data_IF_707406428811
#
_entry.id   IF_707406428811
#
_cell.length_a   1.000
_cell.length_b   1.000
_cell.length_c   1.000
_cell.angle_alpha   90.00
_cell.angle_beta   90.00
_cell.angle_gamma   90.00
#
_symmetry.space_group_name_H-M   'P 1'
#
loop_
_entity.id
_entity.type
_entity.pdbx_description
1 polymer ?
#
# COMPACT_ATOMS: atom_id res chain seq x y z
N UNK A 1 -3.47 -52.29 -53.45
CA UNK A 1 -4.18 -52.84 -52.48
C UNK A 1 -2.96 -53.28 -51.59
N UNK A 2 -2.64 -52.71 -50.21
CA UNK A 2 -1.78 -52.99 -49.45
C UNK A 2 -2.26 -52.60 -48.28
N UNK A 3 -2.88 -53.54 -47.23
CA UNK A 3 -3.77 -54.06 -45.77
C UNK A 3 -2.89 -53.64 -44.89
N UNK A 4 -3.34 -52.51 -44.07
CA UNK A 4 -2.49 -52.57 -42.84
C UNK A 4 -3.03 -53.07 -41.67
N UNK A 5 -2.07 -53.69 -40.86
CA UNK A 5 -2.28 -54.43 -39.79
C UNK A 5 -3.01 -53.28 -38.61
N UNK A 6 -4.27 -53.68 -37.80
CA UNK A 6 -4.99 -53.59 -37.22
C UNK A 6 -4.21 -53.47 -35.80
N UNK A 7 -3.71 -52.55 -34.77
CA UNK A 7 -3.24 -52.96 -33.67
C UNK A 7 -4.20 -52.77 -32.49
N UNK A 8 -4.05 -53.74 -31.88
CA UNK A 8 -5.44 -54.17 -30.83
C UNK A 8 -4.26 -53.24 -29.55
N UNK A 9 -5.15 -52.83 -28.81
CA UNK A 9 -5.12 -52.10 -27.62
C UNK A 9 -4.94 -52.87 -26.36
N UNK A 10 -4.04 -53.25 -25.87
CA UNK A 10 -3.95 -53.80 -24.40
C UNK A 10 -4.66 -53.16 -23.04
N UNK A 11 -5.31 -54.12 -22.01
CA UNK A 11 -5.72 -53.70 -20.98
C UNK A 11 -5.03 -53.07 -20.15
N UNK A 12 -5.36 -52.17 -19.07
CA UNK A 12 -4.85 -51.55 -18.14
C UNK A 12 -5.14 -52.10 -17.11
N UNK A 13 -3.95 -52.78 -16.26
CA UNK A 13 -4.97 -53.21 -14.89
C UNK A 13 -4.73 -51.54 -13.93
N UNK A 14 -5.96 -52.14 -13.47
CA UNK A 14 -6.11 -51.13 -11.93
C UNK A 14 -5.59 -51.36 -10.41
N UNK A 15 -5.19 -51.08 -9.93
CA UNK A 15 -4.32 -51.52 -8.93
C UNK A 15 -6.00 -51.46 -7.45
N UNK A 16 -5.73 -52.16 -7.02
CA UNK A 16 -6.64 -52.37 -6.03
C UNK A 16 -6.56 -51.38 -4.74
N UNK A 17 -7.67 -50.90 -4.12
CA UNK A 17 -7.83 -50.77 -2.47
C UNK A 17 -6.83 -50.19 -1.51
N UNK A 18 -7.22 -49.08 -0.76
CA UNK A 18 -6.17 -48.94 0.65
C UNK A 18 -7.72 -48.19 1.26
N UNK A 19 -8.08 -48.52 2.44
CA UNK A 19 -8.92 -48.06 3.70
C UNK A 19 -9.51 -46.77 3.92
N UNK A 20 -11.05 -47.59 4.15
CA UNK A 20 -11.64 -46.62 4.98
C UNK A 20 -11.45 -46.40 6.14
N UNK A 21 -11.29 -45.20 6.66
CA UNK A 21 -10.94 -44.91 7.88
C UNK A 21 -12.00 -44.28 8.49
N UNK A 22 -12.79 -44.65 9.78
CA UNK A 22 -13.59 -44.60 10.65
C UNK A 22 -13.78 -42.62 10.70
N UNK A 23 -15.16 -42.65 10.77
CA UNK A 23 -15.57 -40.96 11.00
C UNK A 23 -15.81 -41.00 12.50
N UNK A 24 -15.66 -39.93 13.14
CA UNK A 24 -16.27 -40.09 14.45
C UNK A 24 -17.68 -39.36 15.06
N UNK A 25 -18.25 -40.06 15.80
CA UNK A 25 -19.68 -39.79 16.77
C UNK A 25 -20.07 -38.48 16.56
N UNK A 26 -20.93 -37.81 16.21
CA UNK A 26 -21.18 -36.37 16.57
C UNK A 26 -22.83 -37.13 17.59
N UNK A 27 -22.62 -36.94 18.98
CA UNK A 27 -23.83 -36.75 19.99
C UNK A 27 -22.92 -36.17 21.21
N UNK A 28 -24.13 -35.46 21.86
CA UNK A 28 -23.67 -34.25 23.34
C UNK A 28 -23.82 -32.87 22.39
N UNK A 29 -25.25 -32.16 22.05
CA UNK A 29 -26.03 -31.61 22.88
C UNK A 29 -25.31 -30.59 24.22
N UNK A 30 -25.34 -29.48 23.86
CA UNK A 30 -25.35 -28.30 24.79
C UNK A 30 -26.09 -26.81 24.10
N UNK A 31 -27.00 -26.54 25.14
CA UNK A 31 -27.46 -24.82 25.54
C UNK A 31 -27.92 -24.01 24.25
N UNK A 32 -29.35 -24.30 24.14
CA UNK A 32 -29.56 -23.02 22.97
C UNK A 32 -29.76 -21.85 24.11
N UNK A 33 -29.30 -21.24 23.66
CA UNK A 33 -29.55 -19.33 24.00
C UNK A 33 -30.44 -18.57 23.46
N UNK A 34 -31.47 -18.45 24.62
CA UNK A 34 -32.42 -17.61 24.08
C UNK A 34 -32.32 -15.90 23.23
N UNK A 35 -32.59 -15.89 21.98
CA UNK A 35 -32.74 -14.38 21.70
C UNK A 35 -33.63 -13.23 22.14
N UNK A 36 -33.55 -12.54 22.36
CA UNK A 36 -33.92 -11.19 22.74
C UNK A 36 -34.97 -10.91 22.26
N UNK A 37 -35.93 -10.78 22.26
CA UNK A 37 -37.22 -9.99 21.72
C UNK A 37 -36.90 -8.42 21.24
N UNK A 38 -37.75 -8.26 19.79
CA UNK A 38 -37.45 -7.18 19.30
C UNK A 38 -37.99 -6.07 19.66
N UNK A 39 -37.50 -4.58 20.55
CA UNK A 39 -38.17 -3.92 21.01
C UNK A 39 -39.56 -2.87 19.74
N UNK A 40 -40.29 -3.39 19.81
CA UNK A 40 -40.95 -2.43 18.81
C UNK A 40 -41.12 -0.74 19.13
N UNK A 41 -41.50 0.09 18.14
CA UNK A 41 -42.40 1.64 18.41
C UNK A 41 -41.11 2.54 18.58
N UNK A 42 -40.91 2.93 17.39
CA UNK A 42 -40.57 4.88 17.38
C UNK A 42 -41.72 5.13 15.97
N UNK A 43 -42.10 6.12 16.43
CA UNK A 43 -43.31 7.04 16.02
C UNK A 43 -42.59 7.72 14.92
N UNK A 44 -43.31 6.77 14.01
CA UNK A 44 -42.91 8.07 12.56
C UNK A 44 -43.70 9.67 12.82
N UNK A 45 -42.73 10.36 13.46
CA UNK A 45 -43.81 11.55 13.29
C UNK A 45 -44.41 12.22 12.02
N UNK A 46 -45.12 12.86 12.14
CA UNK A 46 -46.01 13.45 10.27
C UNK A 46 -45.41 14.54 9.76
N UNK A 47 -45.08 14.30 8.45
CA UNK A 47 -44.31 15.16 7.49
C UNK A 47 -45.49 16.59 7.61
N UNK A 48 -45.26 17.80 7.87
CA UNK A 48 -45.82 18.81 7.17
C UNK A 48 -45.86 18.87 5.53
N UNK A 49 -47.75 19.51 5.43
CA UNK A 49 -47.91 19.48 4.25
C UNK A 49 -47.34 20.28 3.41
N UNK A 50 -47.50 20.10 1.83
CA UNK A 50 -46.39 21.41 1.16
C UNK A 50 -47.62 22.39 0.37
N UNK A 51 -47.62 24.06 0.78
CA UNK A 51 -48.43 24.68 0.38
C UNK A 51 -48.08 25.25 -0.59
N UNK A 52 -48.64 25.06 -1.84
CA UNK A 52 -49.10 25.90 -2.62
C UNK A 52 -48.20 27.61 -3.22
N UNK A 53 -47.69 26.97 -4.53
CA UNK A 53 -47.95 28.47 -4.98
C UNK A 53 -47.13 29.62 -5.76
N UNK A 54 -46.49 29.33 -6.54
CA UNK A 54 -46.30 30.78 -7.62
C UNK A 54 -45.57 30.17 -8.95
N UNK A 55 -46.66 30.32 -9.73
CA UNK A 55 -46.42 30.40 -11.39
C UNK A 55 -45.22 31.45 -12.11
N UNK A 56 -44.99 31.20 -13.22
CA UNK A 56 -44.24 31.32 -14.25
C UNK A 56 -43.28 32.61 -14.46
N UNK A 57 -42.71 33.20 -14.23
CA UNK A 57 -42.18 34.50 -15.16
C UNK A 57 -41.16 34.00 -16.64
N UNK A 58 -41.88 34.39 -17.61
CA UNK A 58 -41.29 34.24 -19.24
C UNK A 58 -39.96 35.26 -19.78
N UNK A 59 -39.15 34.67 -20.50
CA UNK A 59 -38.64 35.60 -21.15
C UNK A 59 -37.40 36.21 -20.55
N UNK A 60 -36.21 36.15 -20.83
CA UNK A 60 -35.19 37.01 -21.72
C UNK A 60 -33.73 35.72 -22.11
N UNK A 61 -33.39 35.95 -23.60
CA UNK A 61 -32.30 35.23 -24.34
C UNK A 61 -32.36 36.56 -24.84
N UNK A 62 -31.12 36.87 -25.75
CA UNK A 62 -29.98 36.95 -25.11
C UNK A 62 -29.08 37.69 -25.24
N UNK A 63 -27.28 37.56 -24.74
CA UNK A 63 -26.48 38.29 -25.14
C UNK A 63 -24.85 37.12 -24.79
N UNK A 64 -24.02 37.47 -25.48
CA UNK A 64 -22.38 37.47 -25.66
C UNK A 64 -21.83 36.35 -24.99
N UNK A 65 -20.72 35.88 -25.35
CA UNK A 65 -19.60 35.06 -24.74
C UNK A 65 -18.96 35.71 -23.72
N UNK A 66 -18.55 35.66 -23.02
CA UNK A 66 -17.24 36.48 -22.30
C UNK A 66 -15.85 35.73 -23.09
N UNK A 67 -14.62 36.45 -23.17
CA UNK A 67 -12.96 36.22 -23.79
C UNK A 67 -12.28 34.89 -23.15
N UNK A 68 -12.06 34.49 -24.20
CA UNK A 68 -10.60 33.08 -23.47
C UNK A 68 -9.98 34.20 -22.28
N UNK A 69 -10.13 33.64 -20.80
CA UNK A 69 -9.36 34.06 -20.05
C UNK A 69 -7.89 33.19 -20.55
N UNK A 70 -6.86 34.08 -20.96
CA UNK A 70 -5.24 33.78 -21.21
C UNK A 70 -5.01 33.87 -19.70
N UNK A 71 -4.15 33.07 -18.89
CA UNK A 71 -3.45 33.23 -17.93
C UNK A 71 -3.99 33.27 -16.76
N UNK A 72 -3.99 32.01 -15.84
CA UNK A 72 -3.53 31.06 -14.83
C UNK A 72 -2.07 30.39 -14.57
N UNK A 73 -1.25 31.54 -13.81
CA UNK A 73 0.14 30.49 -13.91
C UNK A 73 -0.30 29.47 -12.80
N UNK A 74 -0.56 28.23 -13.36
CA UNK A 74 -0.14 27.38 -12.33
C UNK A 74 0.96 27.49 -11.19
N UNK A 75 0.24 27.33 -9.86
CA UNK A 75 1.32 27.46 -8.83
C UNK A 75 2.53 26.54 -8.97
N UNK A 76 3.81 27.04 -8.93
CA UNK A 76 5.04 25.93 -8.84
C UNK A 76 5.09 25.30 -7.52
N UNK A 77 4.27 24.07 -7.26
CA UNK A 77 3.80 23.70 -6.24
C UNK A 77 4.84 22.08 -6.13
N UNK A 78 5.98 22.39 -7.05
CA UNK A 78 6.63 20.71 -7.33
C UNK A 78 8.00 21.13 -6.67
N UNK A 79 8.09 21.64 -5.68
CA UNK A 79 9.95 21.49 -4.56
C UNK A 79 9.79 20.75 -3.86
N UNK A 80 8.37 21.08 -2.65
CA UNK A 80 7.99 20.29 -1.78
C UNK A 80 8.11 18.61 -0.93
N UNK A 81 8.95 18.58 -1.74
CA UNK A 81 9.18 16.76 -1.76
C UNK A 81 10.98 16.29 -1.45
N UNK A 82 11.68 17.39 -1.97
CA UNK A 82 12.93 17.01 -1.89
C UNK A 82 13.82 17.42 -1.07
N UNK A 83 13.54 17.52 0.61
CA UNK A 83 14.11 18.04 1.64
C UNK A 83 13.47 17.37 3.10
N UNK A 84 13.99 16.25 2.55
CA UNK A 84 14.57 15.31 3.51
C UNK A 84 16.07 15.32 3.60
N UNK A 85 16.59 16.25 5.05
CA UNK A 85 17.82 16.69 5.42
C UNK A 85 18.15 15.13 5.93
N UNK A 86 19.08 14.50 5.22
CA UNK A 86 20.07 12.97 5.78
C UNK A 86 20.40 13.46 7.31
N UNK A 87 20.69 12.88 8.32
CA UNK A 87 21.23 13.14 9.48
C UNK A 87 22.69 13.11 9.12
N UNK A 88 22.96 14.76 9.70
CA UNK A 88 24.83 14.83 9.80
C UNK A 88 25.41 13.48 10.85
N UNK A 89 26.17 12.63 9.68
CA UNK A 89 27.11 12.02 10.39
C UNK A 89 27.85 12.81 11.96
N UNK A 90 27.83 11.54 12.66
CA UNK A 90 28.32 12.05 14.25
C UNK A 90 30.11 12.28 14.08
N UNK A 91 30.48 13.45 14.44
CA UNK A 91 31.53 14.33 14.08
C UNK A 91 32.74 13.34 14.87
N UNK A 92 33.72 13.07 14.10
CA UNK A 92 34.93 11.74 14.10
C UNK A 92 35.72 12.75 14.96
N UNK A 93 36.17 12.22 16.45
CA UNK A 93 36.71 12.46 17.53
C UNK A 93 38.48 12.34 17.01
N UNK A 94 38.79 13.86 16.62
CA UNK A 94 40.77 13.71 16.10
C UNK A 94 41.55 13.39 17.52
N UNK A 95 42.26 12.65 17.59
CA UNK A 95 43.59 12.24 17.43
C UNK A 95 43.92 12.56 18.81
N UNK A 96 43.96 11.86 19.82
CA UNK A 96 44.71 12.01 21.06
C UNK A 96 46.42 11.81 20.73
N UNK A 97 47.28 12.64 20.97
CA UNK A 97 48.58 12.27 21.29
C UNK A 97 49.42 12.15 21.90
N UNK A 98 50.54 10.92 22.10
CA UNK A 98 51.02 10.30 23.50
C UNK A 98 51.80 11.40 23.85
N UNK A 99 51.77 11.11 25.12
CA UNK A 99 52.82 12.05 25.94
C UNK A 99 53.38 10.84 27.06
N UNK A 100 54.81 10.97 27.37
CA UNK A 100 55.25 9.94 28.01
C UNK A 100 55.17 10.19 29.69
N UNK A 101 55.37 8.97 30.15
CA UNK A 101 55.63 8.48 31.50
C UNK A 101 55.97 9.51 32.51
N UNK A 102 55.39 9.46 33.85
CA UNK A 102 56.00 9.66 34.57
C UNK A 102 55.42 9.13 36.29
N UNK A 103 56.56 8.36 37.03
CA UNK A 103 56.13 7.20 37.78
C UNK A 103 55.59 7.59 39.15
N UNK A 104 55.02 6.85 40.06
CA UNK A 104 55.07 6.97 41.38
C UNK A 104 54.23 7.97 42.18
N UNK A 105 52.84 7.53 42.48
CA UNK A 105 52.75 7.16 44.67
C UNK A 105 51.65 6.65 44.51
N UNK A 106 51.18 5.89 46.08
CA UNK A 106 50.31 5.25 46.59
C UNK A 106 49.20 6.08 46.97
N UNK A 107 48.31 5.44 47.83
CA UNK A 107 46.91 6.07 47.90
C UNK A 107 46.60 7.03 49.35
N UNK A 108 45.62 6.92 49.49
CA UNK A 108 44.56 7.34 51.05
C UNK A 108 43.13 7.24 50.21
N UNK A 109 42.16 6.29 51.13
CA UNK A 109 40.81 6.34 51.45
C UNK A 109 40.25 7.93 52.09
N UNK A 110 39.29 8.33 51.53
CA UNK A 110 38.48 9.50 52.56
C UNK A 110 37.12 9.12 51.53
N UNK A 111 35.87 8.54 51.91
CA UNK A 111 34.67 8.80 53.18
C UNK A 111 33.75 9.16 52.54
N UNK A 112 32.89 8.24 52.66
CA UNK A 112 31.19 8.72 52.52
C UNK A 112 30.90 10.39 53.15
N UNK A 113 29.91 11.10 52.34
CA UNK A 113 29.11 11.42 52.49
C UNK A 113 27.72 11.33 51.82
N UNK A 114 26.50 11.42 52.18
CA UNK A 114 25.45 11.36 51.58
C UNK A 114 24.63 12.56 51.51
N UNK A 115 23.99 12.52 50.50
CA UNK A 115 23.28 13.37 49.85
C UNK A 115 22.24 12.91 49.18
N UNK A 116 21.68 13.20 49.40
CA UNK A 116 19.92 12.98 49.37
C UNK A 116 19.03 13.48 47.88
N UNK A 117 19.00 13.25 47.20
CA UNK A 117 17.97 13.96 45.88
C UNK A 117 17.18 12.49 45.04
N UNK A 118 16.20 11.61 45.51
CA UNK A 118 14.79 11.78 45.22
C UNK A 118 14.89 12.17 43.43
N UNK A 119 14.71 11.11 42.37
CA UNK A 119 14.02 11.11 41.01
C UNK A 119 14.67 9.97 40.18
N UNK A 120 13.56 9.35 40.45
CA UNK A 120 14.09 7.74 40.36
C UNK A 120 13.31 7.65 38.12
N UNK A 121 14.26 7.61 37.37
CA UNK A 121 13.82 6.73 36.44
C UNK A 121 13.73 4.84 36.43
N UNK A 122 12.25 4.59 35.56
CA UNK A 122 11.86 3.38 36.05
C UNK A 122 12.88 2.79 34.93
N UNK A 123 13.29 1.82 35.24
CA UNK A 123 14.58 0.45 34.56
C UNK A 123 13.14 -0.13 33.57
N UNK A 124 14.09 -0.42 32.49
CA UNK A 124 13.89 -1.91 31.80
C UNK A 124 15.38 -2.26 31.16
N UNK A 125 15.66 -3.11 32.28
CA UNK A 125 17.05 -4.42 31.85
C UNK A 125 16.04 -5.25 31.63
N UNK A 126 16.39 -5.77 30.37
CA UNK A 126 16.39 -7.00 29.50
C UNK A 126 17.42 -6.94 28.78
N UNK A 127 18.50 -7.35 30.07
CA UNK A 127 20.28 -7.86 29.12
C UNK A 127 19.66 -8.86 28.39
N UNK A 128 19.81 -8.54 27.20
CA UNK A 128 20.29 -10.37 25.84
C UNK A 128 21.48 -10.12 25.76
N UNK A 129 22.66 -10.85 26.24
CA UNK A 129 24.18 -11.25 26.06
C UNK A 129 24.16 -10.70 24.49
N UNK A 130 25.48 -10.29 24.08
CA UNK A 130 26.38 -9.98 22.93
C UNK A 130 26.82 -10.97 22.31
N UNK A 131 26.24 -11.70 21.48
CA UNK A 131 27.36 -13.68 21.01
C UNK A 131 26.79 -13.98 19.80
N UNK A 132 26.36 -13.64 19.11
CA UNK A 132 26.67 -14.14 17.70
C UNK A 132 26.81 -13.22 16.37
N UNK A 133 27.75 -12.95 16.02
CA UNK A 133 28.21 -12.41 14.56
C UNK A 133 26.96 -12.75 13.41
N UNK A 134 26.79 -11.80 12.98
CA UNK A 134 25.70 -12.02 12.02
C UNK A 134 26.55 -12.26 11.19
N UNK A 135 26.70 -13.74 10.18
CA UNK A 135 27.09 -14.16 9.00
C UNK A 135 27.23 -13.00 8.07
N UNK A 136 28.50 -12.14 7.77
CA UNK A 136 28.33 -11.56 6.24
C UNK A 136 27.78 -12.23 5.23
N UNK A 137 26.77 -11.69 4.78
CA UNK A 137 26.12 -12.70 3.64
C UNK A 137 26.88 -11.17 2.11
N UNK A 138 27.68 -11.39 2.35
CA UNK A 138 28.36 -11.01 0.51
C UNK A 138 28.00 -11.33 -0.82
N UNK A 139 26.70 -11.16 -0.41
CA UNK A 139 25.99 -11.47 -1.78
C UNK A 139 25.13 -10.81 -2.32
N UNK A 140 26.14 -9.87 -3.59
CA UNK A 140 25.67 -8.77 -4.44
C UNK A 140 24.82 -9.50 -4.98
N UNK A 141 23.48 -9.19 -4.85
CA UNK A 141 22.32 -9.94 -6.20
C UNK A 141 21.74 -8.30 -7.26
N UNK A 142 23.10 -7.50 -7.38
CA UNK A 142 22.48 -6.68 -8.45
C UNK A 142 22.77 -7.72 -9.83
N UNK A 143 21.24 -8.68 -9.69
CA UNK A 143 21.24 -9.36 -11.23
C UNK A 143 21.35 -8.42 -12.43
N UNK A 144 22.44 -8.95 -13.09
CA UNK A 144 22.40 -9.09 -14.83
C UNK A 144 21.23 -9.17 -15.41
N UNK A 145 20.55 -8.04 -15.64
CA UNK A 145 18.89 -8.07 -16.38
C UNK A 145 19.30 -8.57 -17.63
N UNK A 146 20.46 -8.26 -18.19
CA UNK A 146 20.94 -8.83 -19.53
C UNK A 146 20.54 -10.49 -19.76
N UNK A 147 20.65 -11.20 -18.67
CA UNK A 147 20.41 -12.78 -18.52
C UNK A 147 18.83 -13.65 -19.00
N UNK A 148 17.96 -12.38 -19.50
CA UNK A 148 16.41 -12.97 -19.15
C UNK A 148 16.31 -14.20 -20.46
N UNK A 149 16.36 -15.60 -20.79
CA UNK A 149 16.00 -15.95 -21.23
C UNK A 149 15.19 -15.70 -22.14
N UNK A 150 15.34 -16.40 -23.68
CA UNK A 150 14.48 -16.44 -24.82
C UNK A 150 12.89 -16.39 -24.24
N UNK A 151 12.96 -17.89 -23.55
CA UNK A 151 11.06 -18.40 -23.00
C UNK A 151 11.19 -17.07 -22.23
N UNK A 152 11.37 -17.07 -20.90
CA UNK A 152 10.84 -16.02 -19.96
C UNK A 152 10.63 -14.31 -21.45
N UNK A 153 11.49 -14.08 -21.71
CA UNK A 153 10.97 -12.98 -22.74
C UNK A 153 9.74 -13.00 -23.44
N UNK A 154 9.32 -14.36 -24.11
CA UNK A 154 8.57 -14.77 -24.58
C UNK A 154 6.91 -14.54 -23.89
N UNK A 155 7.58 -15.06 -22.30
CA UNK A 155 6.33 -15.14 -21.59
C UNK A 155 6.09 -13.53 -21.38
N UNK A 156 6.78 -13.08 -21.08
CA UNK A 156 7.01 -11.23 -20.61
C UNK A 156 6.21 -10.90 -21.67
N UNK A 157 6.45 -10.90 -22.86
CA UNK A 157 5.26 -10.49 -24.02
C UNK A 157 4.16 -11.09 -24.50
N UNK A 158 4.14 -11.88 -23.73
CA UNK A 158 2.56 -12.94 -24.05
C UNK A 158 1.17 -12.10 -22.86
N UNK A 159 2.20 -11.84 -21.25
CA UNK A 159 1.57 -11.19 -19.88
C UNK A 159 1.71 -9.94 -20.35
N UNK A 160 2.79 -8.99 -20.86
CA UNK A 160 2.34 -7.17 -21.55
C UNK A 160 0.90 -7.58 -22.78
N UNK A 161 0.89 -8.47 -23.42
CA UNK A 161 -0.22 -8.65 -24.38
C UNK A 161 -1.43 -8.51 -23.30
N UNK A 162 -1.65 -9.75 -22.81
CA UNK A 162 -3.10 -9.36 -21.92
C UNK A 162 -3.15 -8.44 -21.12
N UNK A 163 -2.42 -7.44 -20.74
CA UNK A 163 -2.21 -6.48 -20.00
C UNK A 163 -2.95 -5.06 -20.81
N UNK A 164 -2.69 -5.06 -22.25
CA UNK A 164 -2.73 -4.18 -23.22
C UNK A 164 -4.44 -4.43 -23.35
N UNK A 165 -4.78 -5.79 -23.43
CA UNK A 165 -5.71 -5.83 -24.27
C UNK A 165 -6.84 -5.47 -22.53
N UNK A 166 -6.74 -5.28 -21.64
CA UNK A 166 -7.07 -4.52 -19.87
C UNK A 166 -7.13 -3.25 -20.03
N UNK A 167 -5.97 -2.74 -20.35
CA UNK A 167 -5.56 -0.99 -20.85
C UNK A 167 -6.40 0.04 -21.76
N UNK A 168 -5.94 -1.06 -22.55
CA UNK A 168 -6.41 -0.25 -24.32
C UNK A 168 -8.12 0.56 -24.48
N UNK A 169 -9.03 -0.19 -23.65
CA UNK A 169 -10.03 0.42 -23.59
C UNK A 169 -9.92 2.10 -23.08
N UNK A 170 -9.09 2.21 -21.79
CA UNK A 170 -8.62 3.11 -21.16
C UNK A 170 -7.73 4.40 -21.73
N UNK A 171 -7.25 3.87 -22.90
CA UNK A 171 -5.95 4.58 -23.52
C UNK A 171 -4.84 4.59 -23.05
N UNK A 172 -4.74 3.35 -22.07
CA UNK A 172 -3.30 3.86 -21.30
C UNK A 172 -2.37 3.19 -21.97
N UNK A 173 -1.34 3.48 -21.95
CA UNK A 173 0.06 2.85 -22.10
C UNK A 173 0.43 1.75 -21.48
N UNK A 174 1.06 0.76 -21.49
CA UNK A 174 1.54 -0.31 -20.89
C UNK A 174 2.97 -1.02 -21.68
N UNK A 175 3.99 -0.53 -20.71
CA UNK A 175 4.95 -1.40 -20.76
C UNK A 175 6.06 -2.32 -19.64
N UNK A 176 6.39 -3.26 -20.13
CA UNK A 176 7.00 -4.33 -18.82
C UNK A 176 8.39 -4.68 -19.46
N UNK A 177 8.47 -4.05 -21.18
CA UNK A 177 9.48 -5.05 -21.75
C UNK A 177 10.46 -4.25 -22.41
N UNK A 178 10.69 -3.08 -22.02
CA UNK A 178 11.51 -2.10 -22.26
C UNK A 178 12.63 -1.79 -20.79
N UNK A 179 11.66 -1.88 -20.06
CA UNK A 179 13.02 -2.32 -18.53
C UNK A 179 12.24 -3.58 -17.91
N UNK A 180 13.07 -4.54 -18.07
CA UNK A 180 11.91 -5.93 -17.74
C UNK A 180 11.83 -6.04 -16.39
N UNK A 181 10.46 -6.71 -16.44
CA UNK A 181 9.75 -6.97 -14.87
C UNK A 181 9.86 -9.28 -14.94
N UNK A 182 9.71 -9.71 -13.80
CA UNK A 182 9.69 -10.96 -13.82
C UNK A 182 8.11 -11.10 -14.56
N UNK A 183 7.61 -12.36 -15.60
CA UNK A 183 6.70 -12.52 -16.00
C UNK A 183 5.38 -12.84 -15.29
N UNK A 184 6.04 -13.35 -13.60
CA UNK A 184 5.27 -13.95 -12.75
C UNK A 184 4.60 -11.88 -11.98
N UNK A 185 5.51 -11.40 -11.89
CA UNK A 185 5.30 -10.63 -10.96
C UNK A 185 4.33 -9.34 -11.98
N UNK A 186 4.23 -9.13 -13.55
CA UNK A 186 3.87 -8.57 -14.31
C UNK A 186 2.19 -9.26 -14.48
N UNK A 187 1.97 -10.31 -14.05
CA UNK A 187 0.72 -11.06 -14.18
C UNK A 187 0.04 -10.57 -13.00
N UNK A 188 0.75 -10.77 -11.91
CA UNK A 188 0.23 -9.67 -10.62
C UNK A 188 -0.49 -8.10 -10.68
N UNK A 189 0.78 -7.29 -10.93
CA UNK A 189 0.18 -6.48 -11.87
C UNK A 189 -0.95 -6.40 -12.76
N UNK A 190 -1.51 -7.59 -13.79
CA UNK A 190 -2.36 -7.66 -14.91
C UNK A 190 -3.64 -7.71 -14.01
N UNK A 191 -3.61 -8.42 -12.60
CA UNK A 191 -4.29 -8.78 -12.04
C UNK A 191 -5.59 -7.69 -11.25
N UNK A 192 -4.51 -6.78 -10.52
CA UNK A 192 -4.68 -5.84 -10.24
C UNK A 192 -5.46 -4.80 -10.68
N UNK A 193 -4.93 -4.63 -12.15
CA UNK A 193 -5.18 -3.70 -13.61
C UNK A 193 -7.08 -3.86 -13.55
N UNK A 194 -6.93 -5.43 -13.88
CA UNK A 194 -8.35 -5.66 -14.02
C UNK A 194 -9.56 -5.46 -13.41
N UNK A 195 -8.73 -5.71 -11.54
CA UNK A 195 -9.72 -5.66 -10.62
C UNK A 195 -10.21 -4.12 -10.36
N UNK A 196 -9.20 -3.23 -10.57
CA UNK A 196 -9.44 -1.44 -10.41
C UNK A 196 -9.75 -0.76 -11.76
N UNK A 197 -9.84 -1.52 -13.28
CA UNK A 197 -10.24 -0.91 -14.07
C UNK A 197 -12.18 -0.85 -14.05
N UNK A 198 -12.04 -2.17 -13.39
CA UNK A 198 -14.08 -2.70 -13.63
C UNK A 198 -14.58 -1.72 -12.21
N UNK A 199 -14.07 -1.69 -10.85
CA UNK A 199 -14.60 -0.74 -9.83
C UNK A 199 -14.28 0.50 -10.10
N UNK A 200 -13.35 1.02 -10.40
CA UNK A 200 -12.97 2.56 -10.61
C UNK A 200 -12.82 3.09 -11.89
N UNK A 201 -13.43 2.76 -13.14
CA UNK A 201 -13.57 3.35 -14.26
C UNK A 201 -12.70 4.32 -14.90
N UNK A 202 -13.72 5.27 -14.07
CA UNK A 202 -12.94 6.88 -14.92
C UNK A 202 -11.85 7.25 -13.82
N UNK A 203 -11.67 6.67 -12.74
CA UNK A 203 -9.98 7.01 -12.06
C UNK A 203 -9.19 6.39 -13.08
N UNK A 204 -9.28 5.14 -13.09
CA UNK A 204 -8.06 4.44 -14.04
C UNK A 204 -8.34 5.34 -15.28
N UNK A 205 -9.08 5.62 -16.20
CA UNK A 205 -9.26 6.44 -17.55
C UNK A 205 -8.69 7.75 -17.06
N UNK A 206 -8.09 8.14 -16.38
CA UNK A 206 -6.92 9.24 -16.16
C UNK A 206 -5.94 9.16 -16.28
N UNK A 207 -5.03 7.77 -15.90
CA UNK A 207 -4.08 7.13 -16.38
C UNK A 207 -3.53 7.24 -17.43
N UNK A 208 -2.44 7.91 -17.78
CA UNK A 208 -1.59 7.72 -18.87
C UNK A 208 -1.30 6.50 -19.44
N UNK A 209 -0.15 5.80 -18.24
CA UNK A 209 0.91 5.30 -18.36
C UNK A 209 1.11 4.25 -17.01
N UNK A 210 1.22 2.54 -17.63
CA UNK A 210 1.45 1.78 -16.78
C UNK A 210 3.27 1.80 -17.44
N UNK A 211 4.80 1.51 -16.60
CA UNK A 211 5.70 1.21 -16.87
C UNK A 211 6.85 0.70 -16.48
N UNK A 212 7.65 0.18 -16.51
CA UNK A 212 8.48 -0.38 -15.65
C UNK A 212 9.76 0.67 -16.03
N UNK A 213 10.32 0.87 -15.26
CA UNK A 213 12.04 1.99 -15.18
C UNK A 213 12.66 1.46 -13.80
N UNK A 214 13.75 1.78 -13.32
CA UNK A 214 14.55 1.68 -13.03
C UNK A 214 14.65 2.98 -12.18
N UNK A 215 14.29 3.22 -10.51
CA UNK A 215 13.89 4.51 -10.09
C UNK A 215 15.66 4.76 -10.19
N UNK A 216 16.09 5.96 -9.47
CA UNK A 216 17.46 6.74 -9.21
C UNK A 216 17.68 5.92 -7.48
N UNK A 217 16.44 6.24 -6.86
CA UNK A 217 16.78 5.45 -5.73
C UNK A 217 16.66 3.79 -5.76
N UNK A 218 16.93 3.05 -5.36
CA UNK A 218 16.85 1.45 -5.87
C UNK A 218 15.59 0.87 -4.47
N UNK A 219 15.71 1.75 -3.69
CA UNK A 219 14.92 1.00 -2.63
C UNK A 219 13.13 1.49 -2.65
N UNK A 220 12.65 2.08 -3.58
CA UNK A 220 11.46 2.52 -4.60
C UNK A 220 10.76 1.59 -5.05
N UNK A 221 9.76 0.80 -4.47
CA UNK A 221 9.26 -0.72 -5.18
C UNK A 221 8.37 -0.14 -6.69
N UNK A 222 7.96 0.93 -6.25
CA UNK A 222 6.83 1.56 -7.49
C UNK A 222 6.44 3.12 -6.85
N UNK A 223 6.59 3.95 -7.65
CA UNK A 223 5.84 4.84 -7.36
C UNK A 223 4.65 5.91 -8.47
N UNK A 224 3.65 6.41 -7.63
CA UNK A 224 2.56 7.13 -9.04
C UNK A 224 3.04 8.65 -9.26
N UNK A 225 2.40 9.11 -10.44
CA UNK A 225 2.22 10.18 -10.57
C UNK A 225 0.42 10.62 -10.75
N UNK A 226 0.12 10.91 -9.74
CA UNK A 226 -1.81 11.13 -9.57
C UNK A 226 -2.47 12.32 -10.56
N UNK A 227 -1.66 12.72 -11.08
CA UNK A 227 -2.00 14.34 -11.40
C UNK A 227 -2.90 14.25 -12.53
N UNK A 228 -4.61 14.50 -12.85
CA UNK A 228 -5.12 14.36 -14.19
C UNK A 228 -4.60 15.13 -15.09
N UNK A 229 -4.69 14.72 -16.55
CA UNK A 229 -4.85 15.32 -17.35
C UNK A 229 -3.02 15.67 -17.99
N UNK A 230 -2.19 15.05 -16.49
CA UNK A 230 -0.42 15.47 -16.83
C UNK A 230 -0.15 14.61 -17.87
N UNK A 231 0.59 14.61 -18.62
CA UNK A 231 1.20 13.27 -19.62
C UNK A 231 1.81 12.46 -19.31
N UNK A 232 2.33 12.45 -18.11
CA UNK A 232 3.23 11.67 -17.28
C UNK A 232 2.31 10.87 -15.90
N UNK A 233 0.98 10.93 -16.12
CA UNK A 233 0.17 10.41 -15.31
C UNK A 233 0.53 8.69 -15.22
N UNK A 234 0.49 8.20 -14.18
CA UNK A 234 0.64 7.16 -14.36
C UNK A 234 0.82 6.28 -13.22
N UNK A 235 1.02 5.04 -13.07
CA UNK A 235 2.10 4.16 -12.16
C UNK A 235 3.52 3.79 -12.93
N UNK A 236 4.24 3.23 -12.05
CA UNK A 236 5.80 3.18 -12.55
C UNK A 236 6.74 2.33 -11.90
N UNK A 237 6.81 1.31 -11.79
CA UNK A 237 7.08 0.01 -11.36
C UNK A 237 8.80 -0.13 -11.52
N UNK A 238 9.63 -0.23 -10.18
CA UNK A 238 10.83 -0.53 -10.27
C UNK A 238 11.38 -1.97 -10.93
N UNK A 239 11.95 -1.85 -11.96
CA UNK A 239 11.96 -3.01 -12.88
C UNK A 239 13.09 -4.22 -12.32
N UNK A 240 14.05 -3.34 -11.54
CA UNK A 240 15.03 -4.62 -10.68
C UNK A 240 14.57 -4.84 -9.53
N UNK A 241 13.59 -4.22 -8.82
CA UNK A 241 12.69 -4.44 -7.50
C UNK A 241 11.84 -6.10 -7.92
N UNK A 242 11.31 -6.15 -9.16
CA UNK A 242 10.24 -7.11 -9.33
C UNK A 242 10.93 -8.30 -10.88
N UNK A 243 12.17 -7.91 -10.88
CA UNK A 243 12.91 -8.86 -11.69
C UNK A 243 13.03 -10.27 -11.31
N UNK A 244 12.90 -10.71 -10.23
CA UNK A 244 12.96 -11.77 -10.05
C UNK A 244 11.29 -11.67 -8.74
N UNK A 245 10.59 -12.87 -9.43
CA UNK A 245 9.51 -13.10 -8.82
C UNK A 245 9.25 -13.59 -7.02
N UNK A 246 10.19 -14.60 -6.63
CA UNK A 246 10.42 -15.38 -5.83
C UNK A 246 11.27 -14.20 -4.77
N UNK A 247 12.46 -13.56 -5.07
CA UNK A 247 13.01 -12.11 -4.17
C UNK A 247 11.96 -11.55 -3.95
N UNK A 248 11.01 -10.72 -4.63
CA UNK A 248 9.69 -9.64 -3.95
C UNK A 248 8.94 -10.12 -3.61
N UNK A 249 8.33 -11.60 -3.50
CA UNK A 249 7.37 -12.29 -2.53
C UNK A 249 8.28 -12.09 -1.12
N UNK A 250 9.47 -12.81 -1.07
CA UNK A 250 10.62 -12.50 0.03
C UNK A 250 10.37 -12.02 0.82
N UNK A 251 10.99 -10.11 0.05
CA UNK A 251 11.07 -9.22 0.54
C UNK A 251 9.44 -8.30 0.80
N UNK A 252 8.48 -8.31 0.38
CA UNK A 252 6.64 -8.30 0.90
C UNK A 252 6.75 -9.37 2.01
N UNK A 253 6.71 -10.38 2.12
CA UNK A 253 6.32 -10.94 3.49
C UNK A 253 7.09 -11.10 4.69
N UNK A 254 8.86 -10.27 4.28
CA UNK A 254 9.49 -9.48 5.48
C UNK A 254 8.43 -8.02 5.94
N UNK A 255 8.40 -7.16 4.79
CA UNK A 255 7.97 -6.02 5.37
C UNK A 255 6.64 -6.33 6.07
N UNK A 256 6.18 -7.31 5.50
CA UNK A 256 4.47 -7.20 6.24
C UNK A 256 4.61 -8.23 7.90
N UNK A 257 5.61 -9.04 7.78
CA UNK A 257 5.56 -9.48 9.24
C UNK A 257 6.20 -8.63 10.25
N UNK A 258 7.31 -7.21 9.54
CA UNK A 258 7.57 -6.29 10.30
C UNK A 258 6.83 -5.60 10.85
N UNK A 259 5.30 -4.88 10.25
CA UNK A 259 4.45 -3.94 10.20
C UNK A 259 4.84 -2.90 9.38
N UNK A 260 5.92 -3.09 8.65
CA UNK A 260 6.03 -1.88 7.54
C UNK A 260 4.78 -1.68 6.76
N UNK A 261 4.37 -2.61 6.01
CA UNK A 261 3.30 -2.34 5.02
C UNK A 261 1.88 -3.26 5.94
N UNK A 262 1.02 -2.88 5.28
CA UNK A 262 -0.29 -3.70 5.68
C UNK A 262 -0.18 -5.05 4.66
N UNK A 263 -1.07 -5.95 5.40
CA UNK A 263 -1.19 -7.49 5.29
C UNK A 263 -2.09 -7.54 3.31
N UNK A 264 -0.79 -8.42 2.71
CA UNK A 264 -0.48 -8.31 0.89
C UNK A 264 -0.15 -6.68 0.46
N UNK A 265 0.63 -6.31 1.38
CA UNK A 265 0.82 -4.66 0.39
C UNK A 265 2.20 -4.71 -0.02
N UNK A 266 2.94 -5.68 0.60
CA UNK A 266 4.57 -5.98 0.15
C UNK A 266 4.31 -6.84 -1.01
N UNK A 267 3.16 -7.68 -1.65
CA UNK A 267 3.33 -8.34 -2.71
C UNK A 267 3.13 -7.58 -4.04
N UNK A 268 3.61 -8.05 -5.35
CA UNK A 268 3.73 -7.17 -6.98
C UNK A 268 2.33 -6.60 -7.01
N UNK A 269 1.13 -7.46 -6.66
CA UNK A 269 -0.65 -6.77 -6.38
C UNK A 269 -0.15 -6.03 -5.43
N UNK A 270 -0.33 -6.53 -4.22
CA UNK A 270 -0.13 -5.32 -3.13
C UNK A 270 0.29 -3.66 -3.28
N UNK A 271 1.84 -3.76 -4.24
CA UNK A 271 2.50 -2.51 -4.50
C UNK A 271 1.79 -1.79 -5.67
N UNK A 272 1.17 -2.57 -6.74
CA UNK A 272 0.06 -1.87 -7.77
C UNK A 272 -1.45 -1.20 -7.26
N UNK A 273 -1.60 -1.99 -5.71
CA UNK A 273 -3.15 -1.27 -5.34
C UNK A 273 -2.42 0.19 -4.73
N UNK A 274 -1.67 -0.07 -4.10
CA UNK A 274 -0.87 1.18 -3.27
C UNK A 274 -0.60 2.38 -4.07
N UNK A 275 0.08 2.57 -4.99
CA UNK A 275 0.31 3.28 -6.02
C UNK A 275 -1.09 3.82 -6.97
N UNK A 276 -2.11 3.14 -7.09
CA UNK A 276 -3.33 3.19 -7.42
C UNK A 276 -3.84 4.04 -6.47
N UNK A 277 -3.91 3.27 -5.04
CA UNK A 277 -3.94 4.26 -4.03
C UNK A 277 -3.87 5.79 -4.31
N UNK A 278 -2.84 6.33 -4.50
CA UNK A 278 -2.21 7.37 -4.79
C UNK A 278 -3.38 8.16 -5.41
N UNK A 279 -3.68 7.48 -6.48
CA UNK A 279 -4.57 8.19 -7.65
C UNK A 279 -5.73 8.23 -6.63
N UNK A 280 -6.14 7.66 -5.69
CA UNK A 280 -7.44 7.73 -4.93
C UNK A 280 -7.24 8.91 -4.19
N UNK A 281 -6.03 8.56 -3.33
CA UNK A 281 -6.13 10.27 -2.63
C UNK A 281 -6.23 11.34 -3.06
N UNK A 282 -5.79 11.18 -3.87
CA UNK A 282 -5.38 12.96 -4.96
C UNK A 282 -6.78 13.51 -5.55
N UNK A 283 -7.62 12.27 -5.63
CA UNK A 283 -9.21 13.08 -5.61
C UNK A 283 -9.90 13.43 -4.41
N UNK A 284 -9.29 12.39 -3.68
CA UNK A 284 -10.42 12.69 -2.45
C UNK A 284 -10.18 14.35 -2.21
N UNK A 285 -8.26 14.29 -2.26
CA UNK A 285 -7.96 15.76 -1.41
C UNK A 285 -8.36 16.84 -2.13
N UNK A 286 -8.66 16.91 -3.39
CA UNK A 286 -9.08 17.45 -4.76
C UNK A 286 -10.54 17.83 -4.12
N UNK A 287 -11.38 17.07 -3.74
CA UNK A 287 -12.84 17.04 -3.12
C UNK A 287 -12.97 17.24 -1.58
N UNK A 288 -13.31 18.86 -1.28
CA UNK A 288 -13.39 19.60 0.24
C UNK A 288 -14.82 18.65 0.56
N UNK A 289 -15.56 18.28 0.06
CA UNK A 289 -16.85 17.37 0.91
C UNK A 289 -16.30 16.14 1.02
N UNK A 290 -15.27 15.43 0.13
CA UNK A 290 -14.76 13.89 0.34
C UNK A 290 -13.63 14.16 1.37
N UNK A 291 -12.87 15.05 1.42
CA UNK A 291 -11.81 15.21 2.71
C UNK A 291 -12.21 15.06 3.96
N UNK A 292 -13.41 16.21 4.00
CA UNK A 292 -13.80 16.49 4.78
C UNK A 292 -14.87 15.28 5.51
N UNK A 293 -15.12 13.90 4.86
CA UNK A 293 -15.44 12.75 5.27
C UNK A 293 -14.58 11.58 5.89
N UNK A 294 -13.32 11.66 4.86
CA UNK A 294 -11.99 11.37 5.48
C UNK A 294 -11.36 11.62 6.69
N UNK A 295 -11.11 12.96 7.06
CA UNK A 295 -10.91 13.88 7.63
C UNK A 295 -11.86 13.07 9.40
N UNK A 296 -13.29 13.27 9.18
CA UNK A 296 -14.27 12.77 9.93
C UNK A 296 -14.10 11.13 10.33
N UNK A 297 -13.75 10.44 9.34
CA UNK A 297 -13.60 9.00 9.34
C UNK A 297 -12.18 8.34 10.17
N UNK A 298 -11.34 9.13 9.55
CA UNK A 298 -9.95 8.87 10.13
C UNK A 298 -10.04 9.51 11.80
N UNK A 299 -10.32 10.99 12.06
CA UNK A 299 -10.39 11.58 13.73
C UNK A 299 -11.20 10.31 14.51
N UNK A 300 -13.00 9.93 14.07
CA UNK A 300 -13.44 8.85 14.66
C UNK A 300 -12.24 7.60 15.49
N UNK A 301 -11.42 7.19 14.36
CA UNK A 301 -10.90 5.85 14.57
C UNK A 301 -9.25 5.74 15.11
N UNK A 302 -8.95 6.64 15.34
CA UNK A 302 -7.63 7.57 15.92
C UNK A 302 -8.27 8.08 17.47
N UNK A 303 -9.27 8.38 17.59
CA UNK A 303 -10.45 9.18 18.51
C UNK A 303 -9.37 10.73 18.80
N UNK A 304 -9.27 10.93 17.84
CA UNK A 304 -9.13 12.35 17.88
C UNK A 304 -8.83 13.52 16.95
N UNK A 305 -9.07 14.78 16.36
CA UNK A 305 -9.11 15.31 15.33
C UNK A 305 -7.84 14.88 14.22
N UNK A 306 -8.51 14.76 13.20
CA UNK A 306 -7.54 14.95 11.90
C UNK A 306 -7.37 15.69 10.95
N UNK A 307 -6.90 16.28 10.31
CA UNK A 307 -6.97 17.33 9.46
C UNK A 307 -5.86 16.68 8.09
N UNK A 308 -6.21 15.87 7.21
CA UNK A 308 -5.50 15.48 5.48
C UNK A 308 -4.53 16.81 5.09
N UNK A 309 -4.90 17.76 5.48
CA UNK A 309 -3.69 18.63 4.45
C UNK A 309 -2.85 19.09 5.39
N UNK A 310 -2.37 18.41 6.80
CA UNK A 310 -1.59 18.56 7.74
C UNK A 310 -0.49 17.40 7.36
N UNK A 311 1.01 17.81 7.48
CA UNK A 311 1.75 16.25 8.21
C UNK A 311 1.46 15.62 9.27
N UNK A 312 1.43 14.22 9.21
CA UNK A 312 1.09 13.70 10.80
C UNK A 312 1.78 14.43 11.61
N UNK A 313 1.35 14.82 13.20
CA UNK A 313 2.26 14.98 13.96
C UNK A 313 2.24 13.53 14.56
N UNK A 314 3.73 14.19 15.82
CA UNK A 314 3.94 12.51 15.82
C UNK A 314 3.07 11.62 16.78
N UNK A 315 2.33 12.18 17.61
CA UNK A 315 1.21 11.20 17.86
C UNK A 315 -0.42 10.74 17.38
N UNK A 316 -0.31 11.09 16.05
CA UNK A 316 -1.39 11.13 15.15
C UNK A 316 -0.40 10.00 14.50
N UNK A 317 1.00 9.96 13.76
CA UNK A 317 1.36 8.86 13.10
C UNK A 317 1.75 7.56 13.68
N UNK A 318 1.97 7.78 15.36
CA UNK A 318 1.92 6.82 15.86
C UNK A 318 0.54 6.27 16.26
N UNK A 319 -0.56 6.52 16.38
CA UNK A 319 -2.07 6.12 15.87
C UNK A 319 -2.28 5.26 14.87
N UNK A 320 -1.74 6.17 13.82
CA UNK A 320 -2.06 5.16 12.54
C UNK A 320 -1.18 3.96 12.10
N UNK A 321 0.47 3.85 12.41
CA UNK A 321 0.86 3.03 12.29
C UNK A 321 0.34 2.06 13.28
N UNK A 322 -0.16 1.99 14.50
CA UNK A 322 -0.40 1.01 15.34
C UNK A 322 -1.95 0.08 14.18
N UNK A 323 -2.87 1.14 13.90
CA UNK A 323 -3.72 0.69 13.17
C UNK A 323 -3.79 0.23 12.02
N UNK A 324 -2.45 0.40 11.59
CA UNK A 324 -2.54 0.91 9.34
C UNK A 324 -0.93 -0.37 9.35
N UNK A 325 0.10 0.85 9.41
CA UNK A 325 1.37 -0.01 9.24
C UNK A 325 2.23 1.43 9.32
N UNK A 326 3.48 0.89 9.78
CA UNK A 326 5.09 2.02 9.80
C UNK A 326 4.98 2.86 8.58
N UNK A 327 4.79 2.30 7.31
CA UNK A 327 5.03 2.95 6.04
C UNK A 327 3.46 4.26 5.74
N UNK A 328 2.28 3.81 5.99
CA UNK A 328 1.37 4.34 6.10
C UNK A 328 1.36 5.86 7.09
N UNK A 329 1.69 5.64 8.39
CA UNK A 329 2.10 6.68 9.27
C UNK A 329 2.54 7.64 8.49
N UNK A 330 3.52 7.37 7.65
CA UNK A 330 4.46 8.73 7.46
C UNK A 330 3.38 10.07 6.68
N UNK A 331 2.85 9.92 6.02
CA UNK A 331 2.13 11.26 5.03
C UNK A 331 0.23 10.56 5.13
N UNK A 332 -0.67 11.93 5.12
CA UNK A 332 -1.78 11.39 4.75
C UNK A 332 -1.84 10.37 3.30
N UNK A 333 -0.78 11.21 2.26
CA UNK A 333 -0.63 9.99 0.77
C UNK A 333 -1.24 8.48 1.32
N UNK A 334 0.57 8.31 2.00
CA UNK A 334 0.49 7.04 2.34
C UNK A 334 -0.42 6.42 3.18
N UNK A 335 -0.61 6.83 4.13
CA UNK A 335 -1.90 6.56 4.89
C UNK A 335 -3.50 6.17 3.76
N UNK A 336 -3.36 6.76 3.08
CA UNK A 336 -4.67 6.51 2.06
C UNK A 336 -4.40 5.50 1.37
N UNK A 337 -2.99 5.21 0.58
CA UNK A 337 -2.25 4.07 -0.42
C UNK A 337 -2.26 2.94 0.56
N UNK A 338 -1.87 2.69 1.74
CA UNK A 338 -1.76 1.28 2.42
C UNK A 338 -3.65 0.93 3.13
N UNK A 339 -4.17 2.18 3.55
CA UNK A 339 -5.48 1.58 3.97
C UNK A 339 -6.82 1.43 2.95
N UNK A 340 -5.83 1.55 1.51
CA UNK A 340 -6.93 1.17 0.01
C UNK A 340 -6.56 -0.03 -0.46
N UNK A 341 -4.65 -0.21 -0.23
CA UNK A 341 -4.11 -1.48 -0.45
C UNK A 341 -4.86 -2.61 0.20
N UNK A 342 -4.98 -2.43 1.67
CA UNK A 342 -5.53 -3.28 2.57
C UNK A 342 -7.33 -3.78 2.51
N UNK A 343 -7.89 -2.23 2.05
CA UNK A 343 -9.17 -2.73 2.17
C UNK A 343 -9.54 -3.21 0.84
N UNK A 344 -8.93 -3.16 -0.27
CA UNK A 344 -8.59 -4.10 -1.66
C UNK A 344 -8.07 -5.32 -1.58
N UNK A 345 -7.06 -5.95 -0.70
CA UNK A 345 -6.84 -7.41 -0.74
C UNK A 345 -7.25 -8.57 0.43
N UNK A 346 -7.23 -7.74 1.78
CA UNK A 346 -7.71 -8.24 2.77
C UNK A 346 -8.98 -9.10 2.96
N UNK A 347 -9.02 -10.21 2.91
CA UNK A 347 -10.35 -10.65 3.48
C UNK A 347 -11.33 -10.31 4.38
N UNK A 348 -10.55 -9.69 5.27
CA UNK A 348 -11.31 -9.05 6.34
C UNK A 348 -10.25 -7.87 6.87
N UNK A 349 -10.54 -6.54 5.64
CA UNK A 349 -9.84 -5.71 6.45
C UNK A 349 -10.01 -5.06 7.71
N UNK A 350 -8.72 -4.69 8.45
CA UNK A 350 -9.09 -3.74 9.62
C UNK A 350 -9.89 -2.34 9.48
N UNK A 351 -10.33 -2.22 10.91
CA UNK A 351 -11.77 -1.28 10.84
C UNK A 351 -11.00 0.09 10.20
N UNK A 352 -9.96 0.54 10.24
CA UNK A 352 -9.02 1.42 10.25
C UNK A 352 -9.51 1.75 8.38
N UNK A 353 -8.39 0.52 8.09
CA UNK A 353 -9.09 0.73 6.20
C UNK A 353 -10.02 0.76 6.18
N UNK A 354 -10.97 0.04 6.60
CA UNK A 354 -12.36 -0.05 6.10
C UNK A 354 -12.88 0.96 5.69
N UNK A 355 -12.85 2.06 6.90
CA UNK A 355 -13.62 3.58 7.03
C UNK A 355 -12.88 4.24 6.24
N UNK A 356 -11.61 4.45 5.81
CA UNK A 356 -10.91 4.77 4.96
C UNK A 356 -11.51 4.44 3.38
N UNK A 357 -11.57 3.18 3.39
CA UNK A 357 -11.90 2.47 1.85
C UNK A 357 -13.50 2.81 1.68
N UNK A 358 -14.32 2.68 2.41
CA UNK A 358 -15.48 3.01 2.51
C UNK A 358 -15.49 4.60 1.98
N UNK A 359 -14.58 5.30 2.42
CA UNK A 359 -15.63 6.80 1.57
C UNK A 359 -14.29 6.78 0.62
N UNK A 360 -13.51 6.32 0.17
CA UNK A 360 -12.81 6.11 -1.33
C UNK A 360 -14.16 5.68 -2.24
N UNK A 361 -14.71 3.81 -1.96
CA UNK A 361 -15.79 3.78 -2.39
C UNK A 361 -16.76 4.56 -2.84
N UNK A 362 -17.36 5.34 -1.34
CA UNK A 362 -18.76 5.88 -1.90
C UNK A 362 -18.24 6.85 -3.04
N UNK A 363 -17.15 7.72 -2.69
CA UNK A 363 -16.65 9.17 -3.84
C UNK A 363 -16.19 8.79 -4.81
N UNK A 364 -15.24 7.18 -5.35
CA UNK A 364 -14.79 6.85 -6.48
C UNK A 364 -15.43 5.39 -7.49
N UNK A 365 -15.91 4.58 -6.61
CA UNK A 365 -16.05 3.34 -7.34
C UNK A 365 -17.35 3.39 -8.07
N UNK A 366 -17.08 2.98 -9.00
CA UNK A 366 -18.16 2.99 -10.21
C UNK A 366 -18.91 4.06 -11.02
N UNK A 367 -17.77 5.23 -10.26
CA UNK A 367 -18.70 6.40 -10.91
C UNK A 367 -17.86 6.71 -12.31
#
# INVERSE_FOLDING_TARGET
>A
MSDRPTEHPTPVEAPAGVAVTDAPDPAEAGAVAEAPEPVETWAVTEAPDPTETAQPTETTKPTDAPERLEGVDAPEAWEAWETFEAPEPPEASDAATPTPADENEAPDPVTAEEGDTDLAPLGKENAVEPGSEPAASTGDPAGDTSDMTKETAQQLKAVEKDGREIVEPHGIALDYTTEPVSPECAGKFNEAMRELSADYPKLFDEMNHVRTEQPEDPSILAYALPYAGYPDSGIYVNSEAFSDAEAAALRGAEEEASGFTVPGGGSPKGVFYHEFGHHCAQRIFDSPSARQELDEAVSQSIARPYDSSAPHDKPTGQAISQLLSDYGSTTPHEMMAEAFTEHKLAAAPRPFASAIGGVIDKHLKGK
#
